data_IF_567077355641
#
_entry.id   IF_567077355641
#
_cell.length_a   1.000
_cell.length_b   1.000
_cell.length_c   1.000
_cell.angle_alpha   90.00
_cell.angle_beta   90.00
_cell.angle_gamma   90.00
#
_symmetry.space_group_name_H-M   'P 1'
#
loop_
_entity.id
_entity.type
_entity.pdbx_description
1 polymer ?
#
# COMPACT_ATOMS: atom_id res chain seq x y z
N UNK A 1 12.16 -22.61 -59.53
CA UNK A 1 10.80 -23.40 -58.24
C UNK A 1 11.45 -22.59 -57.33
N UNK A 2 10.93 -21.55 -56.48
CA UNK A 2 11.49 -21.24 -55.10
C UNK A 2 10.58 -21.66 -53.99
N UNK A 3 11.09 -21.91 -53.21
CA UNK A 3 10.99 -22.95 -52.05
C UNK A 3 10.30 -21.74 -50.82
N UNK A 4 8.86 -21.40 -51.06
CA UNK A 4 8.32 -20.86 -49.33
C UNK A 4 8.46 -21.38 -48.81
N UNK A 5 9.97 -20.93 -48.00
CA UNK A 5 9.77 -21.69 -46.65
C UNK A 5 8.48 -20.79 -45.82
N UNK A 6 7.54 -21.81 -45.41
CA UNK A 6 6.07 -21.76 -44.39
C UNK A 6 7.07 -21.22 -42.93
N UNK A 7 6.66 -19.95 -42.54
CA UNK A 7 6.95 -19.38 -41.37
C UNK A 7 6.65 -19.93 -40.35
N UNK A 8 6.87 -21.08 -39.49
CA UNK A 8 6.06 -21.88 -38.50
C UNK A 8 5.76 -20.72 -37.54
N UNK A 9 4.53 -19.96 -37.41
CA UNK A 9 4.10 -19.50 -36.27
C UNK A 9 4.38 -19.90 -34.95
N UNK A 10 5.36 -19.78 -33.80
CA UNK A 10 5.24 -20.02 -32.66
C UNK A 10 3.91 -19.97 -31.69
N UNK A 11 3.05 -20.63 -31.66
CA UNK A 11 2.13 -19.83 -31.07
C UNK A 11 2.66 -20.32 -29.46
N UNK A 12 2.46 -18.75 -28.85
CA UNK A 12 2.96 -18.83 -27.20
C UNK A 12 2.14 -19.92 -26.25
N UNK A 13 2.76 -20.69 -25.61
CA UNK A 13 2.87 -21.63 -24.96
C UNK A 13 1.89 -21.19 -23.99
N UNK A 14 0.98 -22.16 -22.79
CA UNK A 14 0.64 -21.81 -21.84
C UNK A 14 1.43 -21.17 -21.07
N UNK A 15 1.30 -19.99 -20.20
CA UNK A 15 2.27 -18.96 -19.35
C UNK A 15 1.76 -20.13 -17.82
N UNK A 16 2.41 -20.73 -17.36
CA UNK A 16 2.66 -20.93 -15.86
C UNK A 16 3.63 -20.00 -14.97
N UNK A 17 3.25 -19.10 -14.42
CA UNK A 17 3.98 -18.39 -13.07
C UNK A 17 4.54 -19.22 -12.49
N UNK A 18 6.23 -18.94 -11.94
CA UNK A 18 6.21 -19.51 -11.19
C UNK A 18 6.30 -19.62 -9.60
N UNK A 19 6.12 -20.32 -8.52
CA UNK A 19 5.82 -19.83 -7.54
C UNK A 19 6.54 -18.73 -6.52
N UNK A 20 5.97 -18.12 -5.70
CA UNK A 20 7.14 -16.64 -5.29
C UNK A 20 6.46 -15.95 -3.38
N UNK A 21 7.32 -16.49 -2.88
CA UNK A 21 6.97 -16.03 -1.82
C UNK A 21 7.53 -14.30 -2.01
N UNK A 22 6.10 -13.22 -2.02
CA UNK A 22 6.38 -11.86 -2.36
C UNK A 22 6.35 -11.34 -1.48
N UNK A 23 7.49 -10.83 -0.66
CA UNK A 23 8.00 -9.80 0.64
C UNK A 23 8.89 -8.79 0.20
N UNK A 24 8.68 -8.57 -1.48
CA UNK A 24 8.90 -6.94 -1.64
C UNK A 24 8.16 -6.06 -1.55
N UNK A 25 8.41 -4.96 -1.67
CA UNK A 25 7.55 -3.77 -1.29
C UNK A 25 6.11 -3.27 -2.05
N UNK A 26 5.81 -4.45 -2.51
CA UNK A 26 4.63 -4.74 -3.05
C UNK A 26 5.19 -4.47 -5.06
N UNK A 27 4.00 -6.01 -5.40
CA UNK A 27 2.24 -6.19 -4.44
C UNK A 27 2.91 -7.45 -3.47
N UNK A 28 1.82 -7.59 -2.59
CA UNK A 28 1.56 -8.42 -1.74
C UNK A 28 1.41 -9.38 -2.43
N UNK A 29 1.38 -10.97 -1.53
CA UNK A 29 0.55 -12.60 -1.96
C UNK A 29 -1.16 -11.75 -1.94
N UNK A 30 -1.57 -12.71 -2.42
CA UNK A 30 -3.21 -12.62 -2.72
C UNK A 30 -3.45 -13.88 -1.99
N UNK A 31 -4.65 -13.57 -0.76
CA UNK A 31 -5.39 -14.68 -0.44
C UNK A 31 -6.22 -15.51 -1.66
N UNK A 32 -6.04 -17.13 -1.69
CA UNK A 32 -6.74 -17.95 -2.71
C UNK A 32 -8.10 -17.55 -3.15
N UNK A 33 -9.13 -17.06 -1.70
CA UNK A 33 -10.44 -16.35 -2.39
C UNK A 33 -10.58 -15.13 -2.64
N UNK A 34 -9.66 -14.52 -2.89
CA UNK A 34 -9.48 -13.32 -3.54
C UNK A 34 -9.46 -13.77 -4.97
N UNK A 35 -8.37 -14.29 -5.98
CA UNK A 35 -8.35 -15.11 -7.12
C UNK A 35 -9.49 -15.62 -7.24
N UNK A 36 -9.97 -16.30 -6.69
CA UNK A 36 -10.98 -17.47 -7.03
C UNK A 36 -12.20 -16.87 -7.32
N UNK A 37 -12.46 -15.57 -6.46
CA UNK A 37 -13.49 -14.38 -6.66
C UNK A 37 -13.35 -13.51 -8.25
N UNK A 38 -12.12 -13.75 -8.65
CA UNK A 38 -11.82 -12.69 -9.59
C UNK A 38 -11.93 -13.81 -11.10
N UNK A 39 -12.26 -14.92 -10.46
CA UNK A 39 -12.42 -15.86 -11.94
C UNK A 39 -13.74 -16.58 -12.12
N UNK A 40 -15.09 -15.43 -11.24
CA UNK A 40 -16.42 -15.75 -11.50
C UNK A 40 -17.01 -14.91 -12.55
N UNK A 41 -17.99 -15.40 -13.30
CA UNK A 41 -18.50 -15.11 -14.38
C UNK A 41 -18.68 -13.47 -14.27
N UNK A 42 -18.99 -13.17 -15.55
CA UNK A 42 -18.79 -11.40 -15.51
C UNK A 42 -20.39 -10.94 -15.68
N UNK A 43 -20.56 -10.24 -14.67
CA UNK A 43 -21.64 -9.60 -14.80
C UNK A 43 -21.58 -7.93 -15.74
N UNK A 44 -22.69 -7.73 -16.20
CA UNK A 44 -22.74 -6.10 -17.05
C UNK A 44 -22.32 -5.07 -15.63
N UNK A 45 -22.03 -4.07 -16.41
CA UNK A 45 -21.35 -2.52 -15.63
C UNK A 45 -22.97 -2.06 -14.77
N UNK A 46 -23.92 -2.03 -15.69
CA UNK A 46 -25.05 -1.68 -15.11
C UNK A 46 -25.65 -2.97 -14.59
N UNK A 47 -25.47 -4.15 -14.63
CA UNK A 47 -26.64 -4.93 -13.81
C UNK A 47 -26.37 -4.64 -12.38
N UNK A 48 -27.57 -5.00 -11.85
CA UNK A 48 -28.09 -4.30 -10.66
C UNK A 48 -27.17 -5.33 -9.13
N UNK A 49 -26.99 -6.56 -9.77
CA UNK A 49 -26.02 -6.88 -8.70
C UNK A 49 -24.36 -6.89 -8.80
N UNK A 50 -24.21 -6.35 -9.45
CA UNK A 50 -22.94 -5.81 -9.59
C UNK A 50 -22.99 -4.02 -9.14
N UNK A 51 -23.76 -3.31 -8.94
CA UNK A 51 -24.01 -2.15 -8.66
C UNK A 51 -24.80 -2.22 -6.74
N UNK A 52 -25.17 -3.34 -6.84
CA UNK A 52 -25.28 -4.30 -5.34
C UNK A 52 -23.61 -4.31 -4.68
N UNK A 53 -22.60 -4.71 -5.52
CA UNK A 53 -20.98 -4.82 -5.09
C UNK A 53 -20.83 -3.60 -4.99
N UNK A 54 -20.73 -2.64 -5.53
CA UNK A 54 -20.51 -1.43 -5.88
C UNK A 54 -20.81 -0.93 -4.58
N UNK A 55 -22.16 -0.38 -4.41
CA UNK A 55 -22.51 -0.28 -3.02
C UNK A 55 -21.81 -1.09 -1.71
N UNK A 56 -21.63 -2.48 -2.02
CA UNK A 56 -21.01 -2.47 -0.45
C UNK A 56 -19.30 -2.43 0.08
N UNK A 57 -18.85 -2.33 -2.09
CA UNK A 57 -17.35 -1.98 -1.62
C UNK A 57 -16.67 -0.51 -0.76
N UNK A 58 -17.85 0.35 -1.24
CA UNK A 58 -18.42 1.50 -0.70
C UNK A 58 -18.39 1.14 0.64
N UNK A 59 -19.05 0.33 1.19
CA UNK A 59 -19.16 0.56 3.06
C UNK A 59 -18.14 0.22 3.22
N UNK A 60 -17.61 -0.89 3.15
CA UNK A 60 -16.26 -1.65 3.42
C UNK A 60 -15.14 -0.80 3.42
N UNK A 61 -14.81 0.16 2.58
CA UNK A 61 -13.86 0.94 2.30
C UNK A 61 -14.13 2.21 3.60
N UNK A 62 -15.57 2.72 3.82
CA UNK A 62 -15.30 3.70 4.58
C UNK A 62 -14.87 3.14 5.81
N UNK A 63 -15.44 1.79 6.22
CA UNK A 63 -14.75 1.23 7.30
C UNK A 63 -13.10 0.87 7.24
N UNK A 64 -12.73 0.58 6.63
CA UNK A 64 -11.49 0.80 6.15
C UNK A 64 -10.48 1.69 6.33
N UNK A 65 -10.38 2.93 5.52
CA UNK A 65 -10.98 4.41 6.04
C UNK A 65 -10.79 4.79 7.45
N UNK A 66 -12.05 4.65 8.39
CA UNK A 66 -12.37 5.23 9.14
C UNK A 66 -13.11 6.49 9.14
N UNK A 67 -13.98 6.27 8.18
CA UNK A 67 -14.66 8.42 7.69
C UNK A 67 -16.64 7.62 7.26
N UNK A 68 -16.81 8.82 7.49
CA UNK A 68 -18.07 8.72 7.29
C UNK A 68 -18.53 9.48 5.67
N UNK A 69 -17.25 9.45 5.11
CA UNK A 69 -17.19 10.44 3.82
C UNK A 69 -18.14 9.62 3.00
N UNK A 70 -18.90 10.12 2.26
CA UNK A 70 -20.15 9.80 1.26
C UNK A 70 -19.26 8.90 0.09
N UNK A 71 -18.15 9.78 -0.47
CA UNK A 71 -17.63 9.88 -1.67
C UNK A 71 -16.32 8.45 -0.95
N UNK A 72 -16.68 7.52 -1.00
CA UNK A 72 -15.32 6.52 -0.79
C UNK A 72 -15.47 5.38 -1.90
N UNK A 73 -14.84 5.38 -2.63
CA UNK A 73 -14.41 4.22 -4.28
C UNK A 73 -13.64 3.78 -4.13
N UNK A 74 -14.02 2.92 -5.42
CA UNK A 74 -12.34 2.09 -6.29
C UNK A 74 -12.41 2.56 -7.35
N UNK A 75 -11.44 3.42 -7.35
CA UNK A 75 -11.32 3.61 -9.24
C UNK A 75 -10.22 2.77 -10.22
N UNK A 76 -10.59 3.11 -10.96
CA UNK A 76 -9.94 2.32 -12.27
C UNK A 76 -8.67 2.49 -12.17
N UNK A 77 -7.64 1.41 -11.89
CA UNK A 77 -5.57 2.21 -11.77
C UNK A 77 -5.53 1.94 -10.74
N UNK A 78 -3.72 2.31 -10.74
CA UNK A 78 -2.90 1.51 -9.58
C UNK A 78 -2.98 3.06 -8.72
N UNK A 79 -2.28 2.33 -7.14
CA UNK A 79 -2.51 3.71 -6.59
C UNK A 79 -1.43 4.93 -7.16
N UNK A 80 -1.00 5.05 -8.02
CA UNK A 80 -0.43 6.01 -8.47
C UNK A 80 -1.55 6.79 -9.38
N UNK A 81 -2.18 5.92 -9.80
CA UNK A 81 -3.57 6.40 -10.43
C UNK A 81 -4.41 7.21 -9.61
N UNK A 82 -4.54 7.26 -8.38
CA UNK A 82 -5.36 7.52 -7.64
C UNK A 82 -4.72 8.90 -6.87
N UNK A 83 -3.71 9.37 -6.64
CA UNK A 83 -2.14 10.35 -6.52
C UNK A 83 -2.85 11.26 -7.88
N UNK A 84 -2.40 10.56 -8.77
CA UNK A 84 -3.08 11.64 -10.26
C UNK A 84 -4.56 12.13 -10.17
N UNK A 85 -5.18 11.10 -9.93
CA UNK A 85 -6.83 11.89 -9.76
C UNK A 85 -7.18 12.34 -8.73
N UNK A 86 -6.70 13.17 -7.34
CA UNK A 86 -6.63 13.94 -6.42
C UNK A 86 -6.24 14.87 -7.15
N UNK A 87 -4.84 14.62 -7.36
CA UNK A 87 -4.16 16.00 -7.89
C UNK A 87 -5.34 17.09 -8.56
N UNK A 88 -4.92 16.26 -9.49
CA UNK A 88 -5.62 16.99 -10.80
C UNK A 88 -7.41 17.52 -10.85
N UNK A 89 -7.40 17.16 -9.90
CA UNK A 89 -9.09 17.00 -9.23
C UNK A 89 -9.04 18.58 -8.42
N UNK A 90 -7.72 18.78 -7.75
CA UNK A 90 -8.06 19.53 -6.60
C UNK A 90 -7.09 20.43 -6.59
N UNK A 91 -6.01 20.70 -7.43
CA UNK A 91 -5.12 21.05 -7.99
C UNK A 91 -5.22 22.52 -9.24
N UNK A 92 -5.33 23.48 -9.54
CA UNK A 92 -5.60 24.44 -10.27
C UNK A 92 -4.07 24.47 -11.07
N UNK A 93 -3.77 25.25 -12.12
CA UNK A 93 -2.78 26.32 -12.29
C UNK A 93 -2.80 27.40 -11.56
N UNK A 94 -1.52 27.54 -11.10
CA UNK A 94 -1.15 28.57 -9.93
C UNK A 94 -1.07 28.42 -8.64
N UNK A 95 -1.97 27.03 -8.21
CA UNK A 95 -2.43 26.64 -6.78
C UNK A 95 -0.82 26.75 -6.27
N UNK A 96 -0.78 26.84 -5.06
CA UNK A 96 0.12 26.68 -4.17
C UNK A 96 0.11 25.05 -3.32
N UNK A 97 0.89 23.92 -3.34
CA UNK A 97 0.60 23.06 -2.91
C UNK A 97 1.70 22.71 -1.56
N UNK A 98 1.46 22.35 -0.38
CA UNK A 98 3.24 22.03 0.25
C UNK A 98 3.20 20.61 0.42
N UNK A 99 4.07 20.04 -0.14
CA UNK A 99 4.32 18.84 -0.22
C UNK A 99 5.32 18.12 0.69
N UNK A 100 5.41 17.70 1.69
CA UNK A 100 6.61 17.12 2.42
C UNK A 100 7.16 15.51 1.88
N UNK A 101 8.26 15.76 2.08
CA UNK A 101 9.57 15.23 0.82
C UNK A 101 10.30 14.34 1.78
N UNK A 102 10.37 13.31 1.83
CA UNK A 102 11.10 12.18 2.71
C UNK A 102 11.65 10.43 1.92
N UNK A 103 11.41 10.93 0.84
CA UNK A 103 11.25 9.59 0.30
C UNK A 103 11.13 10.09 -1.18
N UNK A 104 10.90 9.07 -1.82
CA UNK A 104 10.54 8.93 -3.58
C UNK A 104 9.17 9.10 -3.87
N UNK A 105 8.39 8.69 -3.04
CA UNK A 105 6.68 8.95 -2.94
C UNK A 105 6.16 10.38 -2.52
N UNK A 106 7.22 11.42 -2.11
CA UNK A 106 6.87 12.71 -1.65
C UNK A 106 6.95 13.08 -3.37
N UNK A 107 8.51 13.00 -3.54
CA UNK A 107 8.98 13.82 -4.32
C UNK A 107 8.05 13.35 -6.01
N UNK A 108 7.50 12.07 -5.96
CA UNK A 108 7.05 11.73 -7.18
C UNK A 108 5.11 12.61 -6.72
N UNK A 109 4.92 12.93 -5.55
CA UNK A 109 3.75 13.94 -5.12
C UNK A 109 4.02 15.31 -5.79
N UNK A 110 4.78 15.80 -5.28
CA UNK A 110 5.54 17.31 -6.08
C UNK A 110 5.39 17.50 -7.39
N UNK A 111 5.98 16.39 -7.94
CA UNK A 111 6.13 16.38 -9.88
C UNK A 111 5.16 16.09 -10.46
N UNK A 112 3.82 15.44 -9.80
CA UNK A 112 2.52 16.00 -10.32
C UNK A 112 1.69 16.72 -10.22
N UNK A 113 1.68 17.54 -9.18
CA UNK A 113 1.45 18.59 -8.83
C UNK A 113 1.93 19.80 -10.02
N UNK A 114 3.15 19.56 -10.46
CA UNK A 114 3.82 20.43 -11.40
C UNK A 114 3.11 20.04 -13.01
N UNK A 115 2.68 18.97 -13.02
CA UNK A 115 1.88 18.34 -14.43
C UNK A 115 0.62 19.02 -14.13
N UNK A 116 0.07 19.38 -13.16
CA UNK A 116 -1.67 19.74 -12.60
C UNK A 116 -0.98 21.31 -13.07
N UNK A 117 -0.19 21.95 -13.10
CA UNK A 117 0.43 23.38 -13.42
C UNK A 117 0.25 24.03 -12.04
N UNK A 118 0.09 23.31 -10.78
CA UNK A 118 0.57 23.96 -9.60
C UNK A 118 1.85 23.94 -9.52
N UNK A 119 2.07 25.01 -8.26
CA UNK A 119 3.45 25.12 -7.39
C UNK A 119 3.25 24.89 -6.36
N UNK A 120 4.45 23.29 -6.64
CA UNK A 120 4.90 22.64 -5.28
C UNK A 120 5.88 23.13 -4.55
N UNK A 121 5.70 23.72 -3.23
CA UNK A 121 6.00 23.88 -2.09
C UNK A 121 6.70 22.88 -1.12
N UNK A 122 8.00 22.18 -1.54
CA UNK A 122 8.21 21.46 -0.90
C UNK A 122 9.01 21.53 0.50
N UNK A 123 9.00 20.47 1.59
CA UNK A 123 9.10 20.75 2.83
C UNK A 123 9.83 19.31 3.05
N UNK A 124 11.26 19.62 2.95
CA UNK A 124 12.40 18.21 3.02
C UNK A 124 12.59 17.69 4.43
N UNK A 125 12.86 16.86 4.69
CA UNK A 125 13.86 15.92 5.46
C UNK A 125 14.35 15.15 5.22
N UNK A 126 15.87 14.52 5.91
CA UNK A 126 16.48 13.75 5.25
C UNK A 126 15.72 12.36 4.99
N UNK A 127 15.99 11.48 4.15
CA UNK A 127 15.39 10.48 4.02
C UNK A 127 15.55 9.60 5.18
N UNK A 128 13.84 8.65 5.53
CA UNK A 128 14.36 7.76 6.39
C UNK A 128 13.40 8.54 8.13
N UNK A 129 14.00 9.70 7.75
CA UNK A 129 13.22 10.91 8.70
C UNK A 129 11.75 11.27 8.68
N UNK A 130 10.95 11.93 9.44
CA UNK A 130 9.77 12.45 9.60
C UNK A 130 9.77 13.49 9.19
N UNK A 131 8.57 14.29 8.50
CA UNK A 131 8.26 15.61 7.92
C UNK A 131 7.87 16.11 9.37
N UNK A 132 8.34 17.09 9.92
CA UNK A 132 8.06 17.90 11.47
C UNK A 132 6.64 18.38 11.49
N UNK A 133 5.94 18.69 12.58
CA UNK A 133 4.30 19.71 11.91
C UNK A 133 5.37 21.42 11.99
N UNK A 134 6.05 21.65 12.77
CA UNK A 134 6.58 23.19 12.66
C UNK A 134 7.06 23.43 11.69
N UNK A 135 8.25 22.07 10.48
CA UNK A 135 8.24 22.65 9.29
C UNK A 135 7.38 22.95 8.49
N UNK A 136 6.30 22.38 8.82
CA UNK A 136 4.43 22.51 8.00
C UNK A 136 3.79 23.81 8.22
N UNK A 137 4.56 24.37 9.41
CA UNK A 137 3.64 25.15 10.24
C UNK A 137 4.73 26.32 9.74
N UNK A 138 5.39 26.42 9.57
CA UNK A 138 7.09 27.46 8.76
C UNK A 138 6.14 27.71 7.20
N UNK A 139 6.55 26.40 7.01
CA UNK A 139 6.05 26.79 5.35
C UNK A 139 4.63 27.29 4.84
N UNK A 140 3.67 26.95 5.76
CA UNK A 140 2.27 27.59 6.01
C UNK A 140 2.36 29.35 5.64
N UNK A 141 3.20 29.54 6.73
CA UNK A 141 3.45 31.12 7.44
C UNK A 141 3.93 32.10 6.09
N UNK A 142 5.04 31.13 5.11
CA UNK A 142 5.79 31.96 4.33
C UNK A 142 5.16 31.29 3.12
N UNK A 143 4.41 30.86 2.73
CA UNK A 143 4.18 30.66 1.36
C UNK A 143 2.85 31.05 0.64
N UNK A 144 2.38 32.16 1.32
CA UNK A 144 1.10 32.95 0.72
C UNK A 144 -0.09 32.14 0.77
N UNK A 145 -0.94 32.25 0.09
CA UNK A 145 -2.29 31.49 -0.10
C UNK A 145 -1.44 30.04 -0.48
N UNK A 146 -1.92 28.66 0.57
CA UNK A 146 -1.92 27.53 0.03
C UNK A 146 -3.59 26.79 -0.01
N UNK A 147 -3.01 26.12 -1.38
CA UNK A 147 -4.29 24.84 -1.92
C UNK A 147 -4.49 24.14 -0.53
N UNK A 148 -3.13 23.36 -0.64
CA UNK A 148 -3.15 22.13 -0.09
C UNK A 148 -2.05 21.75 0.82
N UNK A 149 -2.15 21.26 1.64
CA UNK A 149 -0.70 19.73 2.17
C UNK A 149 -0.84 18.71 1.85
N UNK A 150 0.06 17.97 1.27
CA UNK A 150 0.27 16.46 0.30
C UNK A 150 1.39 16.01 1.31
N UNK A 151 0.93 14.42 1.79
CA UNK A 151 2.13 13.48 2.72
C UNK A 151 1.28 12.34 2.48
N UNK A 152 2.60 11.69 2.29
CA UNK A 152 2.98 10.22 2.36
C UNK A 152 2.55 9.57 3.94
N UNK A 153 1.67 8.72 4.14
CA UNK A 153 1.37 7.97 5.38
C UNK A 153 2.98 7.22 5.73
N UNK A 154 2.88 6.44 4.76
CA UNK A 154 4.18 5.07 4.79
C UNK A 154 4.48 5.44 3.56
N UNK A 155 6.38 6.14 4.01
CA UNK A 155 6.56 6.06 2.51
C UNK A 155 8.02 4.67 2.61
N UNK A 156 7.21 3.71 1.51
CA UNK A 156 8.03 2.59 1.67
C UNK A 156 9.75 2.71 0.66
N UNK A 157 10.05 3.93 -0.01
CA UNK A 157 11.06 3.85 -0.36
C UNK A 157 12.28 3.88 0.87
N UNK A 158 11.78 4.64 2.31
CA UNK A 158 13.12 4.75 3.38
C UNK A 158 12.39 3.85 4.73
N UNK A 159 10.73 3.56 4.75
CA UNK A 159 10.34 2.38 5.74
C UNK A 159 10.01 3.58 6.64
N UNK A 160 10.04 4.44 6.12
CA UNK A 160 9.27 5.78 7.55
C UNK A 160 7.70 5.74 7.91
N UNK A 161 7.09 6.01 8.76
CA UNK A 161 5.75 6.21 9.25
C UNK A 161 5.86 7.97 9.52
N UNK A 162 5.04 8.19 8.65
CA UNK A 162 4.56 9.93 8.92
C UNK A 162 3.86 10.12 9.76
N UNK A 163 3.58 10.57 10.95
CA UNK A 163 2.53 11.20 11.84
C UNK A 163 1.55 12.01 11.31
N UNK A 164 0.54 12.07 11.33
CA UNK A 164 -0.60 12.85 10.45
C UNK A 164 -1.40 13.84 11.61
N UNK A 165 -1.63 13.35 12.39
CA UNK A 165 -2.82 13.93 13.43
C UNK A 165 -2.17 15.48 13.24
N UNK A 166 -1.20 15.76 14.11
CA UNK A 166 -0.82 17.23 13.98
C UNK A 166 -1.02 18.21 13.03
N UNK A 167 -1.01 17.18 12.00
CA UNK A 167 -0.44 18.20 10.41
C UNK A 167 -1.91 18.22 10.54
N UNK A 168 -2.57 17.60 10.50
CA UNK A 168 -4.28 17.60 10.64
C UNK A 168 -4.86 18.50 10.78
N UNK A 169 -4.13 18.47 11.97
CA UNK A 169 -4.65 20.08 12.56
C UNK A 169 -4.25 21.17 12.24
N UNK A 170 -3.48 21.10 12.03
CA UNK A 170 -2.62 22.60 11.48
C UNK A 170 -3.38 23.09 9.90
N UNK A 171 -3.71 22.19 9.39
CA UNK A 171 -4.32 22.06 7.98
C UNK A 171 -5.65 22.83 8.05
N UNK A 172 -6.34 21.98 9.28
CA UNK A 172 -7.45 23.08 9.31
C UNK A 172 -8.07 24.26 9.97
N UNK A 173 -6.78 24.66 10.77
CA UNK A 173 -6.68 25.84 11.53
C UNK A 173 -6.36 26.87 10.38
N UNK A 174 -5.26 26.13 9.65
CA UNK A 174 -5.31 27.37 8.36
C UNK A 174 -6.07 27.02 7.25
N UNK A 175 -7.17 26.59 7.29
CA UNK A 175 -7.97 26.39 6.30
C UNK A 175 -8.25 26.01 4.80
N UNK A 176 -6.83 24.61 5.24
CA UNK A 176 -6.11 24.09 3.60
C UNK A 176 -6.81 22.93 3.88
N UNK A 177 -6.59 22.31 2.54
CA UNK A 177 -7.03 20.94 2.67
C UNK A 177 -5.70 20.16 2.64
N UNK A 178 -5.64 18.81 3.07
CA UNK A 178 -5.40 17.87 3.55
C UNK A 178 -5.16 16.71 2.52
N UNK A 179 -3.96 16.56 2.12
CA UNK A 179 -3.85 14.94 1.15
C UNK A 179 -3.45 14.08 1.48
N UNK A 180 -3.51 12.89 1.46
CA UNK A 180 -2.44 11.96 2.22
C UNK A 180 -2.28 10.84 1.37
N UNK A 181 -1.46 10.51 1.07
CA UNK A 181 -0.69 8.79 0.38
C UNK A 181 -1.00 8.10 1.52
N UNK A 182 -1.97 6.74 1.66
CA UNK A 182 -1.93 5.79 2.36
C UNK A 182 -1.48 4.27 1.10
N UNK A 183 -1.34 4.65 0.70
CA UNK A 183 -1.01 3.29 -0.32
C UNK A 183 -0.62 2.30 0.13
N UNK A 184 -0.04 2.30 1.46
CA UNK A 184 1.24 1.03 2.03
C UNK A 184 0.45 1.27 3.48
N UNK A 185 -0.09 2.45 3.89
CA UNK A 185 -0.75 2.14 5.03
C UNK A 185 -2.18 1.76 5.58
N UNK A 186 -3.20 1.83 4.51
CA UNK A 186 -4.78 1.01 4.32
C UNK A 186 -4.44 0.25 4.97
N UNK A 187 -5.41 -0.52 5.76
CA UNK A 187 -5.43 -1.77 6.19
C UNK A 187 -4.03 -2.51 6.84
N UNK A 188 -3.45 -2.00 7.30
CA UNK A 188 -1.78 -1.92 7.32
C UNK A 188 -1.45 -1.35 8.77
N UNK A 189 -1.98 -0.34 8.85
CA UNK A 189 -1.66 0.36 10.45
C UNK A 189 -2.93 1.26 10.26
N UNK A 190 -3.15 2.17 11.83
CA UNK A 190 -3.85 2.94 11.98
C UNK A 190 -4.23 4.43 10.97
N UNK A 191 -5.34 4.23 10.35
CA UNK A 191 -5.54 5.36 9.51
C UNK A 191 -6.86 5.86 9.87
N UNK A 192 -6.97 7.00 10.78
CA UNK A 192 -8.00 8.07 11.23
C UNK A 192 -9.01 9.33 10.04
N UNK A 193 -9.19 8.93 9.07
CA UNK A 193 -9.19 9.98 7.48
C UNK A 193 -10.20 10.95 8.66
N UNK A 194 -11.33 10.68 9.27
CA UNK A 194 -11.94 11.60 9.81
C UNK A 194 -11.29 12.61 10.81
N UNK A 195 -11.18 11.77 12.31
CA UNK A 195 -10.11 12.16 13.13
C UNK A 195 -8.91 12.90 12.97
N UNK A 196 -8.13 12.54 11.89
CA UNK A 196 -6.94 13.42 11.48
C UNK A 196 -7.07 14.70 10.75
N UNK A 197 -8.69 14.46 9.95
CA UNK A 197 -8.88 15.81 9.28
C UNK A 197 -8.57 15.80 7.78
N UNK A 198 -7.93 14.73 7.35
CA UNK A 198 -7.78 14.20 5.74
C UNK A 198 -9.25 15.03 5.01
N UNK A 199 -8.83 15.83 4.07
CA UNK A 199 -9.71 16.08 2.71
C UNK A 199 -9.99 14.98 2.13
N UNK A 200 -8.67 14.49 1.82
CA UNK A 200 -8.66 13.29 0.42
C UNK A 200 -7.33 12.82 0.86
N UNK A 201 -7.64 10.96 0.42
CA UNK A 201 -6.56 10.06 0.54
C UNK A 201 -6.88 9.12 -0.17
N UNK A 202 -5.72 8.51 -0.73
CA UNK A 202 -6.00 7.69 -2.05
C UNK A 202 -5.41 6.22 -1.01
N UNK A 203 -5.14 5.20 -2.23
CA UNK A 203 -4.68 3.99 -1.28
C UNK A 203 -4.23 3.26 -3.01
N UNK A 204 -3.99 1.77 -2.35
CA UNK A 204 -3.67 0.79 -3.55
C UNK A 204 -3.90 -0.69 -3.29
N UNK A 205 -4.53 -1.48 -4.05
CA UNK A 205 -5.23 -2.69 -3.83
C UNK A 205 -4.00 -3.85 -3.16
N UNK A 206 -2.45 -3.23 -4.04
CA UNK A 206 -1.81 -4.56 -4.57
C UNK A 206 -0.91 -4.01 -3.41
N UNK A 207 -1.48 -3.26 -1.85
CA UNK A 207 -0.22 -3.31 -0.30
C UNK A 207 -1.03 -4.21 0.61
N UNK A 208 -1.25 -3.68 1.69
CA UNK A 208 -2.02 -4.44 2.65
C UNK A 208 -3.20 -4.67 2.36
N UNK A 209 -4.00 -4.30 1.73
CA UNK A 209 -5.47 -4.95 0.81
C UNK A 209 -5.02 -6.54 0.61
N UNK A 210 -3.97 -6.55 -0.01
CA UNK A 210 -3.58 -7.83 -0.70
C UNK A 210 -4.99 -8.56 -1.84
N UNK A 211 -5.08 -7.44 -2.85
CA UNK A 211 -5.76 -7.72 -3.95
C UNK A 211 -4.93 -7.37 -4.81
N UNK A 212 -5.05 -8.09 -5.99
CA UNK A 212 -4.21 -7.76 -7.31
C UNK A 212 -3.87 -5.98 -7.70
N UNK A 213 -3.17 -6.01 -8.10
CA UNK A 213 -2.86 -4.42 -8.84
C UNK A 213 -4.12 -3.96 -9.68
N UNK A 214 -4.22 -2.48 -10.12
CA UNK A 214 -5.48 -2.72 -10.71
C UNK A 214 -6.60 -1.63 -10.45
N UNK A 215 -6.65 -1.38 -8.97
CA UNK A 215 -7.77 -0.69 -8.43
C UNK A 215 -7.16 -0.11 -7.45
N UNK A 216 -7.40 1.79 -7.23
CA UNK A 216 -6.71 2.30 -6.18
C UNK A 216 -8.08 2.81 -5.48
N UNK A 217 -8.12 2.79 -4.10
CA UNK A 217 -9.29 2.77 -3.44
C UNK A 217 -8.97 4.25 -2.69
N UNK A 218 -10.32 5.10 -3.14
CA UNK A 218 -9.93 6.55 -2.20
C UNK A 218 -11.13 7.45 -1.70
N UNK A 219 -11.07 8.32 -0.57
CA UNK A 219 -12.38 9.09 -0.20
C UNK A 219 -12.00 10.68 -0.31
N UNK A 220 -13.03 11.20 -0.12
CA UNK A 220 -12.93 12.79 -0.10
C UNK A 220 -13.87 13.03 0.78
N UNK A 221 -14.05 13.90 1.28
CA UNK A 221 -14.38 14.67 2.18
C UNK A 221 -15.83 15.71 1.80
N UNK A 222 -16.76 16.25 2.02
CA UNK A 222 -17.62 17.67 1.71
C UNK A 222 -16.62 18.75 1.34
N UNK A 223 -15.79 19.40 2.04
CA UNK A 223 -14.46 20.01 1.87
C UNK A 223 -13.78 19.90 0.68
N UNK A 224 -13.19 18.48 0.29
CA UNK A 224 -13.06 17.84 -1.07
C UNK A 224 -13.23 18.37 -2.20
N UNK A 225 -14.39 17.89 -2.18
CA UNK A 225 -15.74 18.01 -2.77
C UNK A 225 -16.74 19.06 -3.30
N UNK A 226 -16.38 20.32 -1.94
CA UNK A 226 -16.92 21.45 -2.59
C UNK A 226 -15.39 22.27 -3.38
N UNK A 227 -14.25 22.19 -2.97
CA UNK A 227 -13.01 22.43 -3.57
C UNK A 227 -13.14 22.25 -5.03
N UNK A 228 -13.70 20.95 -5.48
CA UNK A 228 -13.44 20.43 -6.53
C UNK A 228 -14.34 21.39 -7.48
N UNK A 229 -15.69 21.33 -6.97
CA UNK A 229 -17.25 21.53 -7.47
C UNK A 229 -17.08 23.46 -7.86
N UNK A 230 -15.86 24.16 -7.21
CA UNK A 230 -15.32 25.69 -7.25
C UNK A 230 -14.77 25.58 -7.94
N UNK A 231 -13.68 24.55 -8.93
CA UNK A 231 -12.98 24.73 -9.75
C UNK A 231 -13.10 25.70 -10.69
N UNK A 232 -12.35 26.49 -11.13
CA UNK A 232 -12.59 27.69 -12.50
C UNK A 232 -12.30 27.06 -13.79
N UNK A 233 -11.36 26.30 -13.72
CA UNK A 233 -10.65 25.49 -15.15
C UNK A 233 -11.62 24.13 -15.03
N UNK A 234 -11.72 23.38 -16.29
CA UNK A 234 -11.98 22.24 -16.01
C UNK A 234 -10.89 21.17 -15.44
N UNK A 235 -11.32 20.18 -15.40
CA UNK A 235 -10.36 18.67 -14.83
C UNK A 235 -9.74 18.49 -16.29
N UNK A 236 -8.31 18.38 -16.07
CA UNK A 236 -7.07 18.34 -17.37
C UNK A 236 -7.11 16.98 -17.54
N UNK A 237 -8.09 15.47 -17.20
CA UNK A 237 -8.09 14.67 -17.64
C UNK A 237 -9.37 14.17 -17.29
N UNK A 238 -10.35 13.44 -18.37
CA UNK A 238 -11.37 13.65 -18.61
C UNK A 238 -11.54 11.94 -18.04
N UNK A 239 -10.70 10.76 -18.25
CA UNK A 239 -10.70 9.50 -17.75
C UNK A 239 -10.47 9.57 -15.59
N UNK A 240 -9.97 10.67 -15.46
CA UNK A 240 -9.80 10.97 -13.77
C UNK A 240 -10.39 11.68 -12.93
N UNK A 241 -11.40 12.35 -13.86
CA UNK A 241 -12.19 13.68 -13.68
C UNK A 241 -12.95 12.60 -12.78
N UNK A 242 -12.95 12.96 -11.03
CA UNK A 242 -13.58 12.78 -10.29
C UNK A 242 -15.34 13.44 -10.28
N UNK A 243 -15.33 14.02 -10.56
CA UNK A 243 -17.07 14.86 -10.48
C UNK A 243 -18.03 13.44 -11.74
N UNK A 244 -17.09 12.90 -12.69
CA UNK A 244 -18.22 11.96 -14.00
C UNK A 244 -17.68 11.06 -13.01
N UNK A 245 -16.61 10.85 -12.40
CA UNK A 245 -16.67 9.16 -11.51
C UNK A 245 -17.47 9.26 -10.59
N UNK A 246 -17.67 10.16 -9.93
CA UNK A 246 -19.01 10.55 -9.17
C UNK A 246 -20.66 9.49 -8.94
N UNK A 247 -20.52 10.36 -10.83
CA UNK A 247 -21.88 9.70 -11.44
C UNK A 247 -22.24 8.64 -11.17
N UNK A 248 -21.04 7.74 -11.39
CA UNK A 248 -20.97 6.39 -11.74
C UNK A 248 -21.12 5.55 -10.53
N UNK A 249 -20.63 6.18 -9.58
CA UNK A 249 -20.56 5.61 -8.43
C UNK A 249 -21.65 6.33 -7.28
N UNK A 250 -22.47 7.25 -7.57
CA UNK A 250 -23.50 7.93 -6.69
C UNK A 250 -24.02 7.01 -6.63
N UNK A 251 -25.18 6.34 -5.90
CA UNK A 251 -26.30 5.64 -5.28
C UNK A 251 -27.55 6.42 -5.93
N UNK A 252 -28.51 5.92 -7.54
CA UNK A 252 -29.22 6.39 -8.11
C UNK A 252 -29.28 7.68 -9.29
N UNK A 253 -28.04 7.85 -9.09
CA UNK A 253 -27.59 8.13 -10.92
C UNK A 253 -26.63 7.42 -11.85
N UNK A 254 -26.42 6.56 -11.35
CA UNK A 254 -25.47 5.50 -12.14
C UNK A 254 -25.06 5.96 -13.59
N UNK A 255 -24.40 6.65 -13.45
CA UNK A 255 -24.40 7.44 -15.22
C UNK A 255 -22.90 6.91 -16.26
N UNK A 256 -23.38 5.96 -17.04
CA UNK A 256 -22.14 5.45 -17.36
C UNK A 256 -20.73 6.46 -17.70
N UNK A 257 -19.52 5.89 -17.31
CA UNK A 257 -18.15 6.94 -17.23
C UNK A 257 -17.78 6.18 -18.09
N UNK A 258 -17.45 4.66 -17.74
CA UNK A 258 -16.65 3.78 -18.38
C UNK A 258 -16.54 2.70 -18.09
N UNK A 259 -16.05 1.76 -18.86
CA UNK A 259 -16.64 0.10 -18.01
C UNK A 259 -15.69 -0.25 -17.11
N UNK A 260 -16.38 -0.66 -15.63
CA UNK A 260 -15.67 -0.64 -15.03
C UNK A 260 -14.69 -2.20 -14.99
N UNK A 261 -13.78 -2.75 -14.27
CA UNK A 261 -12.76 -3.37 -13.95
C UNK A 261 -13.14 -4.94 -12.83
N UNK A 262 -14.45 -5.48 -13.66
CA UNK A 262 -15.62 -6.15 -12.97
C UNK A 262 -14.70 -7.05 -12.22
N UNK A 263 -13.38 -7.94 -13.09
CA UNK A 263 -13.26 -8.87 -12.01
C UNK A 263 -12.28 -8.71 -10.77
N UNK A 264 -11.58 -6.94 -11.04
CA UNK A 264 -10.79 -6.76 -10.00
C UNK A 264 -11.42 -6.18 -9.05
N UNK A 265 -12.98 -5.65 -9.33
CA UNK A 265 -13.68 -5.49 -7.93
C UNK A 265 -14.40 -6.67 -7.36
N UNK A 266 -14.55 -7.73 -7.95
CA UNK A 266 -15.00 -8.77 -7.32
C UNK A 266 -13.97 -9.39 -6.14
N UNK A 267 -12.77 -9.25 -6.89
CA UNK A 267 -11.26 -9.47 -5.77
C UNK A 267 -11.36 -8.55 -5.39
N UNK A 268 -11.47 -7.31 -5.27
CA UNK A 268 -11.25 -6.05 -3.88
C UNK A 268 -12.76 -6.29 -3.19
N UNK A 269 -13.48 -6.98 -3.78
CA UNK A 269 -14.89 -6.79 -2.61
C UNK A 269 -14.52 -8.17 -1.63
N UNK A 270 -14.08 -9.07 -2.28
CA UNK A 270 -13.27 -10.50 -1.41
C UNK A 270 -12.39 -10.13 -0.08
N UNK A 271 -11.35 -9.25 -0.88
CA UNK A 271 -10.14 -9.05 0.01
C UNK A 271 -10.31 -7.99 1.33
N UNK A 272 -11.90 -7.16 1.28
CA UNK A 272 -11.96 -6.40 2.15
C UNK A 272 -12.83 -6.96 3.07
N UNK A 273 -14.00 -8.23 2.92
CA UNK A 273 -14.01 -9.13 3.64
C UNK A 273 -13.48 -9.69 4.04
N UNK A 274 -12.63 -10.34 3.33
CA UNK A 274 -11.49 -10.84 4.69
C UNK A 274 -10.75 -9.49 5.58
N UNK A 275 -10.61 -8.46 5.35
CA UNK A 275 -9.99 -7.77 6.16
C UNK A 275 -10.87 -7.44 7.30
N UNK A 276 -12.49 -7.54 7.17
CA UNK A 276 -13.87 -7.43 8.13
C UNK A 276 -13.31 -8.87 9.11
N UNK A 277 -13.18 -9.72 8.04
CA UNK A 277 -13.19 -11.20 8.83
C UNK A 277 -11.84 -11.28 10.04
N UNK A 278 -11.36 -10.19 9.52
CA UNK A 278 -9.65 -10.56 10.67
C UNK A 278 -10.13 -9.30 11.48
N UNK A 279 -10.92 -8.08 11.37
CA UNK A 279 -10.64 -6.76 12.12
C UNK A 279 -9.71 -6.53 11.98
N UNK A 280 -9.85 -4.95 11.89
CA UNK A 280 -8.85 -3.79 11.92
C UNK A 280 -7.65 -3.94 12.94
N UNK A 281 -7.89 -3.85 13.98
CA UNK A 281 -7.18 -3.97 15.33
C UNK A 281 -6.28 -5.70 15.49
N UNK A 282 -6.86 -6.79 15.06
CA UNK A 282 -6.22 -7.85 15.30
C UNK A 282 -4.98 -7.51 13.80
N UNK A 283 -5.36 -7.00 12.82
CA UNK A 283 -4.49 -6.76 11.69
C UNK A 283 -3.31 -6.32 11.71
N UNK A 284 -3.80 -4.74 12.28
CA UNK A 284 -2.77 -4.14 12.91
C UNK A 284 -1.58 -4.93 13.69
N UNK A 285 -2.35 -5.44 14.59
CA UNK A 285 -1.57 -6.01 15.67
C UNK A 285 -0.14 -7.22 15.13
N UNK A 286 -1.10 -7.72 14.24
CA UNK A 286 0.03 -9.13 13.10
C UNK A 286 0.45 -8.67 12.69
N UNK A 287 0.75 -6.83 11.78
CA UNK A 287 1.44 -6.22 11.24
C UNK A 287 3.10 -6.16 12.03
N UNK A 288 2.31 -5.43 13.22
CA UNK A 288 3.39 -5.21 14.17
C UNK A 288 4.23 -5.94 14.57
N UNK A 289 3.57 -7.30 15.29
CA UNK A 289 4.19 -8.68 15.03
C UNK A 289 5.14 -8.99 14.31
N UNK A 290 4.72 -9.25 13.25
CA UNK A 290 5.71 -9.56 12.17
C UNK A 290 6.80 -8.62 12.10
N UNK A 291 6.84 -7.57 12.13
CA UNK A 291 8.08 -6.46 12.17
C UNK A 291 8.73 -6.40 12.88
N UNK A 292 8.10 -6.86 13.83
CA UNK A 292 9.38 -6.92 15.49
C UNK A 292 10.03 -8.39 15.02
N UNK A 293 9.44 -8.89 14.96
CA UNK A 293 10.28 -10.85 15.07
C UNK A 293 11.16 -10.36 13.71
N UNK A 294 10.70 -9.66 12.77
CA UNK A 294 11.35 -9.78 10.99
C UNK A 294 12.97 -8.81 12.04
N UNK A 295 12.04 -7.35 12.61
CA UNK A 295 13.70 -6.90 12.93
C UNK A 295 14.44 -7.08 14.00
N UNK A 296 14.00 -8.32 14.82
CA UNK A 296 14.95 -9.03 15.68
C UNK A 296 15.84 -9.55 15.02
N UNK A 297 15.37 -10.58 14.38
CA UNK A 297 15.73 -11.36 13.44
C UNK A 297 16.99 -10.65 12.35
N UNK A 298 16.68 -9.96 11.81
CA UNK A 298 17.84 -8.74 11.08
C UNK A 298 18.77 -8.12 11.73
N UNK A 299 18.20 -7.89 12.54
CA UNK A 299 19.36 -7.09 13.84
C UNK A 299 20.59 -8.26 14.02
N UNK A 300 20.62 -9.44 13.91
CA UNK A 300 21.64 -10.60 14.48
C UNK A 300 22.42 -10.61 13.38
N UNK A 301 21.74 -9.84 12.29
CA UNK A 301 22.51 -10.39 10.64
C UNK A 301 23.29 -9.04 10.31
N UNK A 302 23.30 -8.22 11.24
CA UNK A 302 24.23 -7.12 11.13
C UNK A 302 22.81 -5.69 9.96
N UNK A 303 22.01 -6.54 9.90
CA UNK A 303 20.87 -5.47 8.79
C UNK A 303 19.53 -4.67 10.07
N UNK A 304 20.40 -3.44 10.25
CA UNK A 304 19.94 -2.53 11.04
C UNK A 304 18.76 -1.70 10.41
N UNK A 305 17.62 -0.69 10.62
CA UNK A 305 16.32 -0.16 10.48
C UNK A 305 16.67 0.99 9.59
N UNK A 306 16.40 1.50 8.16
CA UNK A 306 17.01 2.61 8.09
C UNK A 306 16.46 3.77 8.78
N UNK A 307 15.16 3.47 8.67
CA UNK A 307 13.92 4.57 9.29
C UNK A 307 14.15 4.69 10.60
N UNK A 308 13.57 6.00 10.81
CA UNK A 308 13.82 6.97 12.44
C UNK A 308 13.14 6.10 13.46
N UNK A 309 13.99 5.80 14.53
CA UNK A 309 12.99 4.80 15.40
C UNK A 309 12.01 5.81 15.82
N UNK A 310 10.70 4.69 16.47
CA UNK A 310 9.84 5.55 17.13
C UNK A 310 8.73 5.30 15.50
N UNK A 311 9.36 6.01 14.22
CA UNK A 311 8.30 5.85 13.26
C UNK A 311 9.19 5.08 11.93
N UNK A 312 9.09 3.70 12.21
CA UNK A 312 9.44 2.82 11.38
C UNK A 312 7.97 1.92 11.24
N UNK A 313 7.73 1.84 9.81
CA UNK A 313 6.54 1.21 9.45
C UNK A 313 6.50 -0.22 9.70
N UNK A 314 5.34 -0.84 10.05
CA UNK A 314 5.09 -2.25 10.63
C UNK A 314 4.97 -3.32 9.19
N UNK A 315 4.50 -2.74 8.02
CA UNK A 315 4.57 -2.91 6.95
C UNK A 315 5.66 -3.52 6.10
N UNK A 316 6.56 -2.67 6.01
CA UNK A 316 7.49 -2.84 5.79
C UNK A 316 8.79 -2.67 6.15
N UNK A 317 10.04 -3.59 6.46
CA UNK A 317 11.04 -3.26 6.68
C UNK A 317 12.51 -2.45 5.59
N UNK A 318 13.11 -1.34 6.19
CA UNK A 318 13.81 -1.00 5.02
C UNK A 318 15.23 -1.03 6.13
N UNK A 319 16.02 -1.73 5.43
CA UNK A 319 17.29 -2.34 6.41
C UNK A 319 18.43 -1.69 5.58
N UNK A 320 19.19 -1.02 6.30
CA UNK A 320 20.81 -0.95 5.77
C UNK A 320 21.35 -2.31 5.68
N UNK A 321 22.37 -2.12 4.42
CA UNK A 321 22.94 -3.60 3.76
C UNK A 321 24.48 -3.29 4.97
N UNK A 322 25.10 -3.96 5.28
CA UNK A 322 26.61 -3.87 6.01
C UNK A 322 27.44 -3.87 4.64
N UNK A 323 28.62 -3.33 5.07
CA UNK A 323 29.72 -3.44 3.49
C UNK A 323 29.91 -4.69 3.28
N UNK A 324 29.85 -5.57 2.23
CA UNK A 324 30.90 -6.50 1.23
C UNK A 324 29.48 -7.11 1.31
N UNK A 325 28.14 -6.54 1.61
CA UNK A 325 26.69 -7.59 1.23
C UNK A 325 26.68 -6.85 -0.46
N UNK A 326 26.55 -7.70 -1.45
CA UNK A 326 26.49 -7.56 -2.76
C UNK A 326 24.53 -7.84 -2.53
N UNK A 327 24.38 -6.52 -2.93
CA UNK A 327 22.73 -6.34 -2.77
C UNK A 327 22.16 -7.32 -3.99
N UNK A 328 22.13 -7.34 -5.33
CA UNK A 328 22.10 -7.82 -6.38
C UNK A 328 22.06 -9.50 -6.72
N UNK A 329 23.20 -9.81 -5.88
CA UNK A 329 23.69 -10.95 -5.89
C UNK A 329 22.92 -12.02 -4.99
N UNK A 330 22.97 -11.72 -3.55
CA UNK A 330 21.81 -11.73 -2.52
C UNK A 330 20.50 -12.06 -3.03
N UNK A 331 19.71 -10.55 -3.51
CA UNK A 331 18.32 -10.72 -4.07
C UNK A 331 17.91 -12.01 -5.34
N UNK A 332 19.00 -11.73 -6.44
CA UNK A 332 18.93 -13.08 -7.17
C UNK A 332 18.84 -14.19 -6.44
N UNK A 333 19.67 -14.43 -5.21
CA UNK A 333 20.04 -15.83 -4.71
C UNK A 333 18.75 -16.45 -3.69
N UNK A 334 18.02 -15.37 -3.66
CA UNK A 334 17.32 -15.49 -2.72
C UNK A 334 15.77 -16.13 -3.74
N UNK A 335 15.59 -15.00 -4.80
CA UNK A 335 14.81 -15.44 -5.95
C UNK A 335 14.99 -16.66 -6.54
N UNK A 336 16.12 -17.40 -6.86
CA UNK A 336 16.09 -18.30 -7.78
C UNK A 336 16.02 -19.35 -6.98
N UNK A 337 16.98 -19.68 -5.65
CA UNK A 337 17.29 -20.74 -5.16
C UNK A 337 16.11 -20.91 -3.74
N UNK A 338 15.43 -20.08 -3.14
CA UNK A 338 14.30 -20.14 -2.06
C UNK A 338 12.88 -19.27 -2.38
N UNK A 339 13.32 -19.49 -3.61
CA UNK A 339 11.35 -18.55 -4.66
C UNK A 339 10.98 -17.29 -3.51
N UNK A 340 11.79 -16.25 -3.13
CA UNK A 340 11.73 -15.41 -2.37
C UNK A 340 12.14 -14.17 -3.12
N UNK A 341 11.42 -13.19 -2.97
CA UNK A 341 11.60 -11.72 -3.75
C UNK A 341 11.68 -11.13 -2.64
N UNK A 342 12.80 -10.16 -2.63
CA UNK A 342 12.57 -8.68 -1.93
C UNK A 342 13.23 -7.68 -2.72
N UNK A 343 12.94 -6.35 -2.11
CA UNK A 343 13.27 -5.03 -2.55
C UNK A 343 14.57 -4.64 -2.43
N UNK A 344 14.98 -3.82 -3.49
CA UNK A 344 16.34 -3.39 -3.53
C UNK A 344 16.33 -2.04 -3.57
N UNK A 345 17.24 -0.80 -2.43
CA UNK A 345 16.84 0.75 -2.18
C UNK A 345 16.41 1.56 -3.73
N UNK A 346 15.68 2.67 -4.09
CA UNK A 346 15.16 3.19 -4.53
C UNK A 346 16.32 4.70 -4.86
N UNK A 347 16.83 5.44 -6.08
CA UNK A 347 17.47 6.82 -6.08
C UNK A 347 18.74 6.22 -5.42
N UNK A 348 18.77 7.30 -4.29
CA UNK A 348 20.39 7.56 -3.81
C UNK A 348 20.41 6.29 -2.65
N UNK A 349 19.61 5.44 -2.26
CA UNK A 349 19.47 4.52 -1.14
C UNK A 349 19.82 2.62 -2.33
N UNK A 350 19.99 2.96 -3.86
CA UNK A 350 20.10 1.90 -4.62
C UNK A 350 21.13 1.33 -4.31
N UNK A 351 21.33 -0.51 -4.26
CA UNK A 351 22.29 -0.80 -3.18
C UNK A 351 22.98 -0.98 -2.04
N UNK A 352 22.40 0.05 -1.33
CA UNK A 352 22.69 0.48 0.04
C UNK A 352 21.90 -0.55 0.88
N UNK A 353 20.51 -0.32 0.80
CA UNK A 353 19.06 -1.14 1.58
C UNK A 353 18.60 -2.32 0.91
N UNK A 354 18.01 -3.17 1.86
CA UNK A 354 17.16 -3.87 1.19
C UNK A 354 15.59 -3.39 2.14
N UNK A 355 14.05 -3.64 0.75
CA UNK A 355 13.03 -3.38 1.39
C UNK A 355 12.49 -5.00 1.33
N UNK A 356 11.84 -4.99 2.62
CA UNK A 356 11.19 -6.32 2.89
C UNK A 356 10.20 -5.79 3.22
N UNK A 357 9.03 -6.19 2.37
CA UNK A 357 7.46 -5.95 2.84
C UNK A 357 6.50 -6.92 3.64
N UNK A 358 6.13 -7.05 4.28
CA UNK A 358 5.05 -7.41 5.19
C UNK A 358 3.83 -6.90 5.49
N UNK A 359 3.15 -6.97 4.01
CA UNK A 359 2.19 -6.68 4.07
C UNK A 359 0.81 -7.88 3.56
N UNK A 360 -0.26 -7.35 4.46
CA UNK A 360 -1.08 -8.32 4.24
C UNK A 360 -1.18 -9.64 4.43
N UNK A 361 -1.67 -10.43 3.20
CA UNK A 361 -1.35 -11.75 3.25
C UNK A 361 0.54 -12.19 3.61
N UNK A 362 1.19 -11.17 3.31
CA UNK A 362 2.90 -11.75 3.07
C UNK A 362 2.80 -11.98 4.87
N UNK A 363 2.51 -10.52 5.41
CA UNK A 363 2.22 -10.61 6.78
C UNK A 363 2.59 -11.71 7.67
N UNK A 364 3.02 -12.99 7.45
CA UNK A 364 2.77 -14.32 8.46
C UNK A 364 4.21 -14.76 9.07
N UNK A 365 3.57 -15.40 10.02
CA UNK A 365 5.29 -16.08 10.87
C UNK A 365 5.99 -16.88 10.22
N UNK A 366 5.12 -18.09 9.10
CA UNK A 366 5.94 -18.66 8.34
C UNK A 366 7.38 -17.65 7.15
N UNK A 367 6.24 -16.82 6.80
CA UNK A 367 7.02 -16.33 5.69
C UNK A 367 8.49 -15.70 6.56
N UNK A 368 7.81 -14.98 7.52
CA UNK A 368 9.11 -14.52 8.47
C UNK A 368 10.24 -15.14 8.46
N UNK A 369 9.88 -16.53 9.08
CA UNK A 369 11.27 -17.69 9.31
C UNK A 369 11.86 -17.81 8.24
N UNK A 370 11.19 -18.32 7.25
CA UNK A 370 11.55 -18.69 6.03
C UNK A 370 12.49 -17.51 5.25
N UNK A 371 12.33 -16.28 5.40
CA UNK A 371 13.38 -15.42 4.55
C UNK A 371 14.40 -15.06 6.03
N UNK A 372 14.15 -15.81 6.99
CA UNK A 372 15.21 -15.43 8.13
C UNK A 372 16.22 -16.53 7.76
N UNK A 373 15.82 -17.86 7.48
CA UNK A 373 16.09 -19.17 6.98
C UNK A 373 17.39 -19.21 5.93
N UNK A 374 16.62 -18.32 4.97
CA UNK A 374 17.27 -18.30 3.72
C UNK A 374 18.55 -17.41 3.75
N UNK A 375 18.41 -16.42 4.60
CA UNK A 375 19.15 -14.92 4.71
C UNK A 375 20.85 -15.76 5.37
N UNK A 376 20.25 -16.81 6.36
CA UNK A 376 21.52 -17.39 7.72
C UNK A 376 22.14 -17.98 6.31
N UNK A 377 21.35 -18.65 5.78
CA UNK A 377 22.38 -19.85 4.59
C UNK A 377 23.26 -18.89 3.78
N UNK A 378 22.17 -17.77 2.90
CA UNK A 378 23.15 -17.02 1.96
C UNK A 378 24.55 -16.74 2.77
N UNK A 379 24.25 -15.69 4.12
CA UNK A 379 25.17 -15.27 4.75
C UNK A 379 26.53 -16.30 5.21
N UNK A 380 26.20 -17.07 5.57
CA UNK A 380 27.34 -18.73 6.13
C UNK A 380 27.84 -18.92 4.25
N UNK A 381 27.20 -19.04 3.26
CA UNK A 381 27.87 -19.24 2.18
C UNK A 381 28.99 -18.43 1.74
N UNK A 382 28.14 -16.84 1.96
CA UNK A 382 28.96 -15.84 1.72
C UNK A 382 30.15 -15.19 2.52
N UNK A 383 30.20 -16.33 3.22
CA UNK A 383 31.15 -15.45 4.80
C UNK A 383 31.18 -14.08 5.46
N UNK A 384 29.51 -13.53 5.48
CA UNK A 384 29.51 -12.47 6.07
C UNK A 384 28.27 -12.81 7.76
N UNK A 385 28.12 -13.74 7.90
CA UNK A 385 28.02 -14.38 8.70
C UNK A 385 28.61 -15.33 9.45
N UNK A 386 28.89 -15.47 11.03
CA UNK A 386 29.25 -16.12 11.48
C UNK A 386 28.67 -17.41 12.36
N UNK A 387 27.64 -16.85 13.02
CA UNK A 387 26.49 -17.94 13.49
C UNK A 387 25.74 -18.15 13.21
N UNK A 388 25.27 -19.44 13.22
CA UNK A 388 24.05 -19.98 12.46
C UNK A 388 22.64 -20.17 13.34
N UNK A 389 20.88 -19.95 12.78
CA UNK A 389 20.56 -20.15 13.95
C UNK A 389 20.18 -19.02 14.68
N UNK A 390 21.07 -17.87 14.66
CA UNK A 390 20.83 -16.19 15.73
C UNK A 390 19.71 -15.78 15.26
N UNK A 391 19.19 -15.44 13.92
CA UNK A 391 17.93 -14.90 13.31
C UNK A 391 17.07 -15.30 13.64
N UNK A 392 16.57 -16.42 13.60
CA UNK A 392 15.68 -17.52 13.58
C UNK A 392 15.28 -17.72 15.42
N UNK A 393 16.47 -17.31 16.28
CA UNK A 393 16.28 -17.93 17.46
C UNK A 393 15.61 -16.08 17.87
N UNK A 394 16.18 -15.31 17.28
CA UNK A 394 15.92 -13.93 18.11
C UNK A 394 14.21 -13.48 17.36
N UNK A 395 13.60 -13.92 15.91
CA UNK A 395 12.21 -13.93 15.81
C UNK A 395 11.34 -14.88 16.90
N UNK A 396 11.74 -15.86 17.18
CA UNK A 396 11.07 -17.19 18.12
C UNK A 396 11.01 -16.40 19.49
N UNK A 397 11.74 -15.79 20.16
CA UNK A 397 11.62 -15.19 21.42
C UNK A 397 10.72 -14.17 21.40
N UNK A 398 10.48 -13.08 20.10
CA UNK A 398 9.71 -12.10 19.80
C UNK A 398 8.15 -13.02 19.78
N UNK A 399 7.76 -14.06 18.93
CA UNK A 399 6.61 -14.48 18.87
C UNK A 399 6.50 -15.34 20.53
N UNK A 400 7.43 -15.84 21.43
CA UNK A 400 7.37 -16.58 22.23
C UNK A 400 6.50 -15.62 23.36
N UNK A 401 7.15 -14.04 23.10
CA UNK A 401 7.02 -13.11 24.84
C UNK A 401 5.55 -12.37 24.25
N UNK A 402 4.88 -12.54 23.51
CA UNK A 402 3.74 -12.47 23.43
C UNK A 402 2.51 -13.50 22.78
N UNK A 403 2.83 -14.15 23.89
CA UNK A 403 1.15 -15.45 23.43
C UNK A 403 0.50 -15.30 22.55
N UNK A 404 0.36 -16.86 21.68
CA UNK A 404 -0.69 -16.70 20.64
C UNK A 404 -1.52 -15.62 20.67
N UNK A 405 -2.49 -14.77 19.87
CA UNK A 405 -3.10 -14.18 19.76
C UNK A 405 -4.33 -15.16 19.66
N UNK A 406 -5.13 -14.95 20.55
CA UNK A 406 -6.37 -16.04 20.53
C UNK A 406 -6.77 -16.27 19.18
N UNK A 407 -6.80 -17.63 18.80
CA UNK A 407 -7.72 -17.65 17.38
C UNK A 407 -9.30 -17.03 17.65
N UNK A 408 -9.46 -16.10 16.39
CA UNK A 408 -10.51 -16.10 16.73
C UNK A 408 -11.91 -17.00 16.87
N UNK A 409 -13.20 -16.83 17.39
CA UNK A 409 -14.07 -17.54 17.87
C UNK A 409 -14.39 -18.47 16.99
N UNK A 410 -14.47 -17.69 15.48
CA UNK A 410 -14.82 -18.41 14.10
C UNK A 410 -13.79 -19.27 13.75
N UNK A 411 -12.74 -19.08 14.13
CA UNK A 411 -11.42 -19.59 13.49
C UNK A 411 -11.52 -20.79 14.42
N UNK A 412 -11.41 -21.01 15.32
CA UNK A 412 -11.84 -21.96 16.20
C UNK A 412 -13.13 -22.93 16.37
N UNK A 413 -13.84 -22.56 15.47
CA UNK A 413 -15.30 -23.05 15.19
C UNK A 413 -15.39 -23.54 14.25
N UNK A 414 -14.49 -23.22 13.13
CA UNK A 414 -13.96 -24.01 11.81
C UNK A 414 -13.08 -25.18 11.91
N UNK A 415 -12.02 -24.69 12.68
CA UNK A 415 -11.53 -25.98 13.32
C UNK A 415 -11.65 -27.23 13.67
N UNK A 416 -12.91 -27.15 14.50
CA UNK A 416 -13.04 -27.81 15.23
C UNK A 416 -14.25 -28.72 14.49
N UNK A 417 -15.26 -28.24 13.16
CA UNK A 417 -15.65 -28.83 11.93
C UNK A 417 -15.05 -29.62 10.69
N UNK A 418 -14.20 -29.30 10.57
CA UNK A 418 -13.26 -29.85 9.58
C UNK A 418 -12.28 -31.03 10.64
N UNK A 419 -12.27 -30.82 11.87
CA UNK A 419 -11.52 -32.30 12.07
C UNK A 419 -12.51 -32.71 12.74
N UNK A 420 -14.75 -33.03 13.04
CA UNK A 420 -15.06 -33.59 12.86
C UNK A 420 -15.29 -34.50 11.58
N UNK A 421 -15.45 -33.57 11.10
CA UNK A 421 -15.25 -34.01 9.13
C UNK A 421 -14.55 -35.26 8.98
N UNK A 422 -13.21 -35.09 9.17
CA UNK A 422 -12.31 -36.02 8.91
C UNK A 422 -12.02 -37.32 9.69
N UNK A 423 -12.85 -37.37 10.93
CA UNK A 423 -13.05 -38.52 11.68
C UNK A 423 -14.36 -39.31 11.32
N UNK A 424 -15.25 -38.78 10.40
CA UNK A 424 -16.52 -39.48 9.58
C UNK A 424 -16.05 -39.87 8.47
#
# INVERSE_FOLDING_TARGET
>A
MASVTRATSSVCGEFIPPPRLLLGPGPSLVHPRVLQAMSAPLLGHLDPEFLRLMNEIQAMLRRCFRTENRFAIALSGTGSAGMEALLVNLVEPGDAVIVGVNGIFGSRMAAVVERCGGRPVTVEAPWGRIIEPDDIRLALARSGPVKAVALVHAETSTGARQPLESIGALCREAGVLFIVDAVTSLAGLPLEVDAWGIDACYSGTQKCLSCPPGLSPLTLNDRALAAMRRRKTPCRSWYLDLSLVADYWEEGTRAYHHTAPISMLYGLREALRLVEEEGLETRFARHRLQSEALTAGLATLGLSPFAQEGYRLPSLACVTLPAGIDDAAVRASLLRRFQIEIGGGLGPLRGQVWRIGLMGESARRSHVLTLLGALEELGLEQSWLAQPGAALAAAARVYAGQGEPAASPQQSARMSSEREKACS
#
